data_IF_587412125574
#
_entry.id   IF_587412125574
#
_cell.length_a   1.000
_cell.length_b   1.000
_cell.length_c   1.000
_cell.angle_alpha   90.00
_cell.angle_beta   90.00
_cell.angle_gamma   90.00
#
_symmetry.space_group_name_H-M   'P 1'
#
loop_
_entity.id
_entity.type
_entity.pdbx_description
1 polymer ?
#
# COMPACT_ATOMS: atom_id res chain seq x y z
N UNK A 1 12.14 6.86 9.76
CA UNK A 1 10.61 6.96 9.30
C UNK A 1 9.82 5.87 8.96
N UNK A 2 8.79 5.41 9.86
CA UNK A 2 8.33 4.23 9.36
C UNK A 2 7.10 4.84 9.02
N UNK A 3 7.16 4.83 7.37
CA UNK A 3 5.62 4.38 6.79
C UNK A 3 4.85 3.25 6.97
N UNK A 4 4.21 3.58 8.23
CA UNK A 4 3.26 2.43 8.50
C UNK A 4 2.25 2.08 7.63
N UNK A 5 2.36 1.38 6.44
CA UNK A 5 0.85 1.33 6.04
C UNK A 5 0.06 0.44 6.51
N UNK A 6 -1.28 0.27 6.52
CA UNK A 6 -2.51 -0.53 6.50
C UNK A 6 -3.10 -0.86 6.24
N UNK A 7 -3.98 -2.08 6.26
CA UNK A 7 -4.74 -2.71 5.73
C UNK A 7 -5.72 -1.84 4.80
N UNK A 8 -6.26 -1.19 3.73
CA UNK A 8 -7.34 0.02 3.74
C UNK A 8 -6.73 1.27 3.09
N UNK A 9 -5.48 1.04 3.55
CA UNK A 9 -4.84 2.50 3.02
C UNK A 9 -4.35 2.89 1.50
N UNK A 10 -4.44 3.82 0.70
CA UNK A 10 -4.49 4.04 -0.20
C UNK A 10 -2.34 3.92 -0.60
N UNK A 11 -2.17 3.99 -1.78
CA UNK A 11 -0.79 4.30 -2.21
C UNK A 11 -0.62 4.05 -3.73
N UNK A 12 0.49 4.77 -4.18
CA UNK A 12 0.88 4.95 -5.60
C UNK A 12 2.02 3.63 -5.55
N UNK A 13 2.04 3.12 -6.98
CA UNK A 13 2.96 1.89 -7.40
C UNK A 13 4.18 3.12 -8.03
N UNK A 14 5.54 2.63 -6.98
CA UNK A 14 6.87 3.00 -8.25
C UNK A 14 7.24 2.89 -9.09
N UNK A 15 7.52 1.65 -9.13
CA UNK A 15 7.44 0.49 -10.57
C UNK A 15 6.56 -0.01 -10.61
N UNK A 16 6.89 -0.43 -12.88
CA UNK A 16 5.98 -0.64 -13.53
C UNK A 16 5.61 -2.22 -13.25
N UNK A 17 4.38 -2.74 -12.79
CA UNK A 17 4.42 -4.08 -12.81
C UNK A 17 3.49 -4.44 -14.26
N UNK A 18 3.63 -5.69 -14.95
CA UNK A 18 2.90 -6.14 -16.13
C UNK A 18 1.57 -5.84 -16.26
N UNK A 19 0.74 -5.83 -15.16
CA UNK A 19 -0.81 -5.76 -14.67
C UNK A 19 -0.91 -3.94 -13.88
N UNK A 20 -0.16 -3.58 -13.46
CA UNK A 20 -0.70 -2.28 -12.80
C UNK A 20 0.76 -1.28 -13.22
N UNK A 21 0.67 -0.54 -14.17
CA UNK A 21 1.86 0.86 -14.16
C UNK A 21 2.02 1.20 -12.98
N UNK A 22 3.29 2.21 -13.36
CA UNK A 22 4.00 3.27 -11.83
C UNK A 22 3.37 4.00 -11.82
N UNK A 23 3.08 4.71 -11.03
CA UNK A 23 2.24 6.01 -10.92
C UNK A 23 0.44 5.46 -10.50
N UNK A 24 0.04 4.04 -10.79
CA UNK A 24 -1.34 3.60 -10.26
C UNK A 24 -1.58 3.91 -9.18
N UNK A 25 -3.03 4.23 -8.59
CA UNK A 25 -3.38 4.00 -7.01
C UNK A 25 -3.78 2.87 -6.97
N UNK A 26 -3.76 2.18 -6.21
CA UNK A 26 -3.48 1.09 -5.24
C UNK A 26 -4.17 0.73 -3.89
N UNK A 27 -5.04 0.14 -3.85
CA UNK A 27 -5.23 -0.09 -2.18
C UNK A 27 -4.77 -1.40 -1.68
N UNK A 28 -4.38 -1.17 -0.44
CA UNK A 28 -3.57 -2.21 0.70
C UNK A 28 -4.32 -2.98 1.23
N UNK A 29 -4.32 -4.35 0.78
CA UNK A 29 -5.24 -5.66 1.27
C UNK A 29 -4.46 -6.49 2.57
N UNK A 30 -3.19 -7.20 2.55
CA UNK A 30 -3.17 -7.66 3.36
C UNK A 30 -1.34 -7.57 3.78
N UNK A 31 -0.90 -8.01 4.19
CA UNK A 31 0.55 -7.61 4.62
C UNK A 31 1.02 -9.01 4.23
N UNK A 32 2.62 -8.34 3.49
CA UNK A 32 3.77 -9.66 3.39
C UNK A 32 4.33 -9.76 3.82
N UNK A 33 5.24 -10.74 4.85
CA UNK A 33 6.12 -10.49 5.55
C UNK A 33 7.60 -11.51 4.76
N UNK A 34 8.68 -10.70 4.93
CA UNK A 34 9.96 -11.25 4.03
C UNK A 34 9.47 -12.69 5.00
N UNK A 35 10.06 -14.25 3.78
CA UNK A 35 10.16 -15.31 3.35
C UNK A 35 8.89 -15.68 3.10
N UNK A 36 7.65 -14.95 3.41
CA UNK A 36 6.32 -15.62 3.22
C UNK A 36 6.17 -16.09 1.74
N UNK A 37 5.55 -17.08 1.41
CA UNK A 37 5.06 -17.54 -0.23
C UNK A 37 4.09 -17.03 -0.55
N UNK A 38 4.35 -16.42 -1.64
CA UNK A 38 3.86 -15.15 -2.12
C UNK A 38 3.16 -16.19 -3.41
N UNK A 39 2.26 -15.52 -4.06
CA UNK A 39 1.35 -16.17 -5.48
C UNK A 39 1.82 -14.82 -6.28
N UNK A 40 2.16 -14.89 -7.29
CA UNK A 40 2.57 -14.02 -8.55
C UNK A 40 2.17 -14.91 -9.97
N UNK A 41 3.17 -14.48 -10.66
CA UNK A 41 3.22 -15.02 -12.47
C UNK A 41 3.66 -16.74 -11.73
N UNK A 42 4.02 -17.22 -10.08
CA UNK A 42 4.11 -18.50 -9.50
C UNK A 42 4.18 -18.33 -8.41
N UNK A 43 4.56 -19.30 -7.73
CA UNK A 43 4.98 -19.44 -5.96
C UNK A 43 6.57 -18.94 -5.45
N UNK A 44 6.73 -17.96 -5.23
CA UNK A 44 8.06 -17.69 -4.69
C UNK A 44 8.28 -16.81 -3.23
N UNK A 45 9.16 -17.00 -2.53
CA UNK A 45 9.72 -16.19 -1.46
C UNK A 45 9.75 -14.80 -1.43
N UNK A 46 8.97 -14.54 -0.47
CA UNK A 46 9.14 -12.66 -0.86
C UNK A 46 10.24 -12.49 0.20
N UNK A 47 11.34 -11.62 -1.01
CA UNK A 47 12.67 -11.44 -0.13
C UNK A 47 12.98 -10.14 0.25
N UNK A 48 11.77 -9.46 0.31
CA UNK A 48 11.24 -8.24 1.66
C UNK A 48 9.92 -8.16 1.78
N UNK A 49 9.81 -7.24 2.82
CA UNK A 49 8.40 -7.34 3.33
C UNK A 49 7.59 -6.75 2.08
N UNK A 50 6.33 -6.36 2.10
CA UNK A 50 5.25 -5.71 0.66
C UNK A 50 3.86 -5.94 1.28
N UNK A 51 3.15 -6.02 0.12
CA UNK A 51 1.60 -5.83 0.53
C UNK A 51 0.74 -6.73 -0.72
N UNK A 52 0.10 -7.02 -0.33
CA UNK A 52 -1.33 -7.20 -1.48
C UNK A 52 -1.71 -6.17 -1.66
N UNK A 53 -1.79 -6.08 -3.06
CA UNK A 53 -2.85 -4.46 -3.54
C UNK A 53 -4.06 -4.69 -4.63
N UNK A 54 -4.58 -4.12 -4.36
CA UNK A 54 -5.65 -3.96 -5.48
C UNK A 54 -6.00 -2.87 -6.43
N UNK A 55 -5.94 -2.93 -7.34
CA UNK A 55 -6.46 -1.57 -8.58
C UNK A 55 -7.79 -1.62 -8.67
N UNK A 56 -8.37 -0.50 -8.05
CA UNK A 56 -10.22 -0.10 -7.91
C UNK A 56 -10.62 0.20 -9.48
N UNK A 57 -9.85 0.15 -9.91
CA UNK A 57 -10.05 0.40 -11.03
C UNK A 57 -10.50 -0.74 -12.23
N UNK A 58 -9.63 -1.61 -12.19
CA UNK A 58 -9.38 -2.69 -13.15
C UNK A 58 -9.51 -4.21 -12.46
N UNK A 59 -9.99 -4.08 -10.85
CA UNK A 59 -10.00 -5.32 -10.20
C UNK A 59 -8.62 -6.03 -9.91
N UNK A 60 -7.40 -5.87 -10.64
CA UNK A 60 -6.06 -6.80 -10.51
C UNK A 60 -5.52 -6.50 -9.21
N UNK A 61 -5.37 -7.43 -9.00
CA UNK A 61 -4.67 -7.82 -7.37
C UNK A 61 -2.95 -8.38 -7.46
N UNK A 62 -1.89 -8.00 -7.20
CA UNK A 62 -0.56 -8.28 -7.31
C UNK A 62 -0.31 -8.11 -5.98
N UNK A 63 1.28 -8.23 -6.10
CA UNK A 63 2.21 -8.47 -4.75
C UNK A 63 3.02 -7.48 -5.10
N UNK A 64 3.50 -5.92 -3.71
CA UNK A 64 4.32 -5.11 -4.33
C UNK A 64 5.01 -5.24 -2.70
N UNK A 65 6.49 -4.98 -2.69
CA UNK A 65 7.44 -4.36 -1.69
C UNK A 65 6.60 -3.03 -1.01
N UNK A 66 7.25 -2.72 -0.05
CA UNK A 66 7.33 -1.56 0.29
C UNK A 66 7.66 -0.57 0.41
N UNK A 67 9.16 -0.61 -0.50
CA UNK A 67 9.65 0.21 -0.77
C UNK A 67 9.46 0.46 -2.19
N UNK A 68 8.30 -0.23 -2.85
CA UNK A 68 7.69 0.47 -4.07
C UNK A 68 6.40 1.13 -4.39
N UNK A 69 6.04 1.46 -2.86
CA UNK A 69 4.88 2.12 -2.71
C UNK A 69 5.18 3.20 -1.69
N UNK A 70 4.00 4.53 -2.23
CA UNK A 70 4.32 6.23 -1.88
C UNK A 70 2.11 5.42 -1.28
N UNK A 71 2.86 5.97 0.08
CA UNK A 71 1.39 6.18 1.07
C UNK A 71 0.89 7.72 0.23
N UNK A 72 -0.17 7.22 -0.22
CA UNK A 72 -1.61 8.43 -0.47
C UNK A 72 -2.19 8.70 1.06
N UNK A 73 -1.45 9.71 1.79
CA UNK A 73 -2.25 10.09 3.17
C UNK A 73 -3.11 10.76 2.80
N UNK A 74 -4.22 10.02 2.94
CA UNK A 74 -5.66 11.16 3.14
C UNK A 74 -5.38 12.45 3.53
N UNK A 75 -6.01 13.26 3.87
CA UNK A 75 -5.97 14.68 4.87
C UNK A 75 -6.62 14.18 5.88
N UNK A 76 -6.28 13.13 6.47
CA UNK A 76 -6.50 12.80 7.85
C UNK A 76 -5.99 13.35 9.28
N UNK A 77 -4.48 14.47 8.79
CA UNK A 77 -4.06 15.48 9.36
C UNK A 77 -4.49 16.36 10.19
N UNK A 78 -5.70 16.95 9.58
CA UNK A 78 -6.00 17.91 10.17
C UNK A 78 -7.38 18.02 11.23
N UNK A 79 -8.23 17.08 10.97
CA UNK A 79 -9.84 17.21 11.92
C UNK A 79 -9.07 16.44 13.45
N UNK A 80 -8.62 15.95 13.88
CA UNK A 80 -8.51 15.79 14.86
C UNK A 80 -7.18 16.97 16.27
N UNK A 81 -6.76 17.49 14.81
CA UNK A 81 -6.04 18.82 16.30
C UNK A 81 -6.47 19.93 15.64
N UNK A 82 -7.73 20.40 14.94
CA UNK A 82 -8.38 21.17 15.45
C UNK A 82 -9.55 21.31 16.43
N UNK A 83 -10.03 20.14 16.56
CA UNK A 83 -10.92 19.98 18.01
C UNK A 83 -10.57 19.97 19.14
N UNK A 84 -9.04 20.14 19.48
CA UNK A 84 -8.70 20.00 20.81
C UNK A 84 -8.49 21.73 20.76
N UNK A 85 -8.51 22.46 19.75
CA UNK A 85 -8.28 23.58 20.53
C UNK A 85 -9.71 24.91 20.64
N UNK A 86 -10.50 24.44 20.64
CA UNK A 86 -11.73 25.04 21.37
C UNK A 86 -12.58 24.62 22.35
N UNK A 87 -11.57 24.36 23.19
CA UNK A 87 -11.99 24.33 24.70
C UNK A 87 -10.44 24.75 25.61
N UNK A 88 -10.31 25.95 25.07
CA UNK A 88 -9.79 26.91 26.51
C UNK A 88 -10.61 27.95 26.69
#
# INVERSE_FOLDING_TARGET
>A
MSNQFQPGDLALTKVFDADIPAGSQVELTERIEKGALVRGKGYFRAPSPGWYVIQQSSGVSTAYADHELIPLRGERDSAEQKAKAVSA
#
